data_IF_734521675957
#
_entry.id   IF_734521675957
#
_cell.length_a   1.000
_cell.length_b   1.000
_cell.length_c   1.000
_cell.angle_alpha   90.00
_cell.angle_beta   90.00
_cell.angle_gamma   90.00
#
_symmetry.space_group_name_H-M   'P 1'
#
loop_
_entity.id
_entity.type
_entity.pdbx_description
1 polymer ?
#
# COMPACT_ATOMS: atom_id res chain seq x y z
N UNK A 1 1.28 5.36 5.09
CA UNK A 1 1.00 5.32 6.16
C UNK A 1 -1.07 5.22 6.31
N UNK A 2 -0.77 4.19 7.31
CA UNK A 2 -2.39 3.36 7.66
C UNK A 2 -2.93 5.10 8.10
N UNK A 3 -4.30 5.15 7.68
CA UNK A 3 -5.50 5.96 8.45
C UNK A 3 -5.78 5.44 9.81
N UNK A 4 -4.97 7.06 10.73
CA UNK A 4 -5.61 6.79 12.47
C UNK A 4 -6.83 7.10 12.25
N UNK A 5 -7.63 7.29 11.71
CA UNK A 5 -9.01 7.13 12.39
C UNK A 5 -9.69 5.97 12.36
N UNK A 6 -8.72 4.76 11.63
CA UNK A 6 -9.55 3.58 12.02
C UNK A 6 -9.50 3.31 13.39
N UNK A 7 -10.56 2.58 13.57
CA UNK A 7 -10.51 1.63 14.84
C UNK A 7 -9.70 0.75 14.84
N UNK A 8 -9.18 0.00 16.45
CA UNK A 8 -8.13 -0.64 16.47
C UNK A 8 -8.64 -2.11 15.89
N UNK A 9 -9.69 -2.40 16.26
CA UNK A 9 -10.12 -3.54 15.95
C UNK A 9 -10.57 -3.80 14.02
N UNK A 10 -10.68 -2.54 13.32
CA UNK A 10 -10.90 -2.45 12.06
C UNK A 10 -9.14 -2.63 11.61
N UNK A 11 -8.36 -2.16 12.09
CA UNK A 11 -6.63 -1.96 11.48
C UNK A 11 -6.32 -3.25 11.36
N UNK A 12 -6.73 -4.13 12.47
CA UNK A 12 -5.86 -5.62 12.86
C UNK A 12 -6.53 -6.06 11.60
N UNK A 13 -7.96 -6.60 11.97
CA UNK A 13 -8.71 -7.00 10.55
C UNK A 13 -8.44 -7.29 9.39
N UNK A 14 -8.33 -5.85 8.85
CA UNK A 14 -7.38 -4.94 7.33
C UNK A 14 -6.27 -6.00 7.44
N UNK A 15 -5.20 -5.97 9.09
CA UNK A 15 -3.86 -5.93 8.51
C UNK A 15 -3.81 -8.01 8.17
N UNK A 16 -4.78 -8.37 9.10
CA UNK A 16 -4.99 -10.08 8.52
C UNK A 16 -4.88 -10.05 7.83
N UNK A 17 -6.26 -9.33 6.90
CA UNK A 17 -6.67 -9.30 5.51
C UNK A 17 -5.29 -9.30 4.37
N UNK A 18 -4.85 -8.38 4.63
CA UNK A 18 -3.59 -7.86 3.83
C UNK A 18 -2.31 -8.95 3.56
N UNK A 19 -2.42 -9.55 5.07
CA UNK A 19 -1.35 -10.14 5.23
C UNK A 19 -1.80 -11.80 4.46
N UNK A 20 -3.12 -12.38 4.71
CA UNK A 20 -3.58 -13.46 4.07
C UNK A 20 -3.97 -13.14 2.18
N UNK A 21 -3.88 -12.18 1.87
CA UNK A 21 -4.02 -11.56 0.21
C UNK A 21 -2.64 -11.62 -0.13
N UNK A 22 -1.42 -11.02 0.99
CA UNK A 22 0.09 -11.53 0.33
C UNK A 22 0.28 -13.02 0.48
N UNK A 23 -0.09 -13.57 1.02
CA UNK A 23 0.08 -15.38 1.64
C UNK A 23 -0.29 -15.66 -0.08
N UNK A 24 -1.59 -15.62 -0.65
CA UNK A 24 -2.43 -15.94 -1.92
C UNK A 24 -1.75 -15.56 -3.15
N UNK A 25 -0.79 -14.15 -3.26
CA UNK A 25 0.18 -13.78 -4.29
C UNK A 25 1.10 -14.97 -4.15
N UNK A 26 2.04 -15.36 -3.19
CA UNK A 26 2.84 -16.19 -3.29
C UNK A 26 2.50 -17.69 -3.45
N UNK A 27 1.29 -18.10 -3.43
CA UNK A 27 0.99 -19.26 -3.32
C UNK A 27 0.54 -19.42 -4.99
N UNK A 28 -0.29 -18.73 -5.47
CA UNK A 28 -0.45 -18.18 -6.75
C UNK A 28 0.87 -19.05 -7.62
N UNK A 29 1.74 -17.78 -7.43
CA UNK A 29 2.92 -17.62 -8.16
C UNK A 29 3.61 -18.43 -8.15
N UNK A 30 3.64 -19.52 -6.89
CA UNK A 30 4.21 -21.18 -7.06
C UNK A 30 3.35 -22.18 -8.08
N UNK A 31 2.40 -21.67 -7.91
CA UNK A 31 1.31 -22.89 -8.88
C UNK A 31 1.55 -21.95 -10.32
N UNK A 32 2.07 -21.16 -10.59
CA UNK A 32 1.55 -20.61 -12.08
C UNK A 32 0.11 -20.32 -12.32
N UNK A 33 -0.53 -19.83 -11.01
CA UNK A 33 -2.11 -19.62 -11.36
C UNK A 33 -1.95 -18.28 -11.14
N UNK A 34 -2.70 -17.80 -12.83
CA UNK A 34 -2.69 -16.34 -13.51
C UNK A 34 -3.91 -15.79 -12.90
N UNK A 35 -5.13 -16.63 -13.01
CA UNK A 35 -6.32 -16.28 -12.22
C UNK A 35 -6.28 -15.89 -11.01
N UNK A 36 -5.54 -16.73 -9.91
CA UNK A 36 -5.72 -16.74 -8.35
C UNK A 36 -4.82 -15.63 -8.11
N UNK A 37 -3.53 -15.30 -8.99
CA UNK A 37 -2.30 -14.10 -8.71
C UNK A 37 -3.58 -12.87 -8.92
N UNK A 38 -4.30 -12.37 -10.41
CA UNK A 38 -5.37 -11.74 -10.60
C UNK A 38 -6.15 -11.17 -9.11
N UNK A 39 -6.47 -12.31 -8.36
CA UNK A 39 -7.25 -12.57 -7.24
C UNK A 39 -6.63 -12.08 -6.47
N UNK A 40 -5.74 -12.14 -6.13
CA UNK A 40 -4.75 -11.83 -4.70
C UNK A 40 -4.08 -10.49 -4.56
N UNK A 41 -4.19 -10.19 -6.13
CA UNK A 41 -3.34 -8.87 -6.27
C UNK A 41 -4.06 -7.73 -6.07
N UNK A 42 -5.78 -8.43 -6.82
CA UNK A 42 -6.88 -7.22 -6.20
C UNK A 42 -7.23 -6.85 -4.78
N UNK A 43 -6.95 -8.43 -3.74
CA UNK A 43 -7.86 -8.29 -2.88
C UNK A 43 -6.28 -7.26 -2.07
N UNK A 44 -5.63 -7.54 -2.52
CA UNK A 44 -3.77 -6.41 -1.62
C UNK A 44 -4.42 -5.50 -1.71
N UNK A 45 -5.02 -4.60 -3.25
CA UNK A 45 -5.29 -3.45 -3.47
C UNK A 45 -6.31 -2.68 -2.56
N UNK A 46 -7.56 -4.02 -2.65
CA UNK A 46 -9.00 -3.37 -1.63
C UNK A 46 -8.37 -2.97 -0.25
N UNK A 47 -7.71 -3.88 0.19
CA UNK A 47 -7.60 -3.69 2.03
C UNK A 47 -6.44 -2.91 1.93
N UNK A 48 -4.92 -2.52 1.23
CA UNK A 48 -4.75 -1.46 1.46
C UNK A 48 -5.29 -0.21 1.11
N UNK A 49 -6.34 0.34 -0.04
CA UNK A 49 -6.99 1.30 0.38
C UNK A 49 -8.17 1.24 1.45
N UNK A 50 -8.46 0.30 1.68
CA UNK A 50 -9.41 0.23 3.01
C UNK A 50 -8.23 0.77 4.33
N UNK A 51 -7.09 0.31 4.60
CA UNK A 51 -6.11 0.98 5.38
C UNK A 51 -5.88 2.04 5.07
N UNK A 52 -6.13 2.91 4.11
CA UNK A 52 -5.63 4.55 3.55
C UNK A 52 -4.28 4.66 3.25
N UNK A 53 -3.11 2.90 2.86
CA UNK A 53 -2.39 2.68 2.22
C UNK A 53 -2.01 3.83 0.63
N UNK A 54 -3.54 3.42 -0.22
CA UNK A 54 -3.82 4.20 -1.64
C UNK A 54 -5.29 4.83 -1.27
N UNK A 55 -5.14 5.39 -2.25
CA UNK A 55 -6.85 6.42 -2.42
C UNK A 55 -6.36 7.67 -1.86
N UNK A 56 -7.52 8.73 -1.62
CA UNK A 56 -7.48 9.65 -0.87
C UNK A 56 -6.25 9.72 0.05
N UNK A 57 -5.93 11.12 -0.01
CA UNK A 57 -4.92 11.06 1.83
C UNK A 57 -6.14 11.91 2.89
N UNK A 58 -5.60 10.89 3.77
CA UNK A 58 -6.53 10.88 5.42
C UNK A 58 -5.98 12.41 5.77
N UNK A 59 -4.99 12.92 5.64
CA UNK A 59 -4.46 14.29 6.05
C UNK A 59 -5.25 15.33 5.02
N UNK A 60 -5.65 16.77 5.86
CA UNK A 60 -6.38 17.81 5.36
C UNK A 60 -5.77 19.39 5.39
N UNK A 61 -4.92 19.13 5.58
CA UNK A 61 -3.70 20.47 5.12
C UNK A 61 -3.15 20.34 3.61
N UNK A 62 -3.39 19.64 2.72
CA UNK A 62 -3.55 20.05 1.35
C UNK A 62 -2.46 19.48 0.77
N UNK A 63 -1.68 18.59 1.84
CA UNK A 63 0.11 18.40 0.86
C UNK A 63 -0.16 17.36 -0.14
N UNK A 64 0.14 17.05 -1.38
CA UNK A 64 0.25 16.41 -2.17
C UNK A 64 0.44 15.08 -1.61
N UNK A 65 0.13 13.83 -2.53
CA UNK A 65 0.37 12.38 -1.92
C UNK A 65 1.37 12.22 -3.58
N UNK A 66 2.99 12.19 -2.43
CA UNK A 66 3.74 11.63 -3.06
C UNK A 66 3.68 9.97 -3.04
N UNK A 67 3.09 9.27 -3.01
CA UNK A 67 2.98 7.96 -2.62
C UNK A 67 3.07 7.60 -3.90
N UNK A 68 3.86 6.03 -4.31
CA UNK A 68 4.19 5.74 -5.27
C UNK A 68 5.02 6.22 -6.31
N UNK A 69 5.39 7.91 -6.27
CA UNK A 69 6.43 8.08 -7.01
C UNK A 69 7.80 8.04 -6.50
N UNK A 70 9.12 8.41 -7.42
CA UNK A 70 9.77 8.25 -7.44
C UNK A 70 10.87 9.39 -6.59
N UNK A 71 11.24 9.29 -5.75
CA UNK A 71 11.69 10.14 -5.04
C UNK A 71 12.39 11.66 -5.59
N UNK A 72 13.16 11.22 -7.05
CA UNK A 72 13.60 12.18 -8.01
C UNK A 72 12.39 12.51 -8.59
N UNK A 73 11.23 12.53 -8.65
CA UNK A 73 10.61 13.57 -8.89
C UNK A 73 9.07 14.09 -8.31
N UNK A 74 9.45 14.07 -6.93
CA UNK A 74 9.48 14.55 -5.93
C UNK A 74 10.14 15.93 -5.49
N UNK A 75 9.58 16.56 -4.48
CA UNK A 75 10.28 17.62 -3.91
C UNK A 75 11.25 17.29 -2.76
N UNK A 76 11.49 15.97 -2.60
CA UNK A 76 12.64 15.62 -1.65
C UNK A 76 13.25 15.07 -2.59
N UNK A 77 13.70 15.08 -4.15
CA UNK A 77 14.76 15.01 -4.70
C UNK A 77 15.80 15.54 -4.94
N UNK A 78 16.27 16.55 -3.88
CA UNK A 78 17.68 17.08 -3.81
C UNK A 78 17.71 16.09 -2.68
N UNK A 79 17.10 16.29 -1.03
CA UNK A 79 17.18 15.39 0.11
C UNK A 79 17.85 14.07 -0.25
N UNK A 80 17.32 13.19 -1.27
CA UNK A 80 17.69 12.11 -2.11
C UNK A 80 19.16 11.94 -2.62
N UNK A 81 19.32 12.97 -3.37
CA UNK A 81 21.12 13.13 -4.02
C UNK A 81 21.71 13.28 -3.05
N UNK A 82 21.73 14.02 -1.98
CA UNK A 82 22.20 13.99 -0.83
C UNK A 82 22.57 13.25 0.05
N UNK A 83 21.49 12.11 0.04
CA UNK A 83 22.14 10.88 0.49
C UNK A 83 23.26 9.98 0.28
N UNK A 84 23.22 9.89 -1.79
CA UNK A 84 23.91 9.00 -2.43
C UNK A 84 24.84 9.57 -2.78
N UNK A 85 25.72 10.83 -1.71
CA UNK A 85 27.13 10.79 -2.03
C UNK A 85 28.16 10.23 -1.10
#
# INVERSE_FOLDING_TARGET
MSDPSLTQDTRIRLVSELMAARRGVKDALRNRDAVALRHARSAVDRTKRALGERGPVWWDDGAPDYNRRMAINTPYAQWFKDLTV
#
